data_IF_418734592610
#
_entry.id   IF_418734592610
#
_cell.length_a   1.000
_cell.length_b   1.000
_cell.length_c   1.000
_cell.angle_alpha   90.00
_cell.angle_beta   90.00
_cell.angle_gamma   90.00
#
_symmetry.space_group_name_H-M   'P 1'
#
loop_
_entity.id
_entity.type
_entity.pdbx_description
1 polymer ?
#
# COMPACT_ATOMS: atom_id res chain seq x y z
N UNK A 1 -23.33 48.25 23.80
CA UNK A 1 -22.16 47.82 23.67
C UNK A 1 -22.64 46.42 24.07
N UNK A 2 -21.72 45.27 23.20
CA UNK A 2 -21.85 44.08 23.08
C UNK A 2 -23.22 43.24 22.07
N UNK A 3 -23.33 43.87 20.83
CA UNK A 3 -23.91 42.79 19.77
C UNK A 3 -23.09 42.25 18.55
N UNK A 4 -21.92 43.25 18.59
CA UNK A 4 -20.89 43.09 17.27
C UNK A 4 -20.09 41.88 17.39
N UNK A 5 -19.70 41.76 18.43
CA UNK A 5 -18.54 40.63 18.69
C UNK A 5 -18.63 39.10 18.76
N UNK A 6 -20.28 38.25 18.75
CA UNK A 6 -20.87 37.17 18.57
C UNK A 6 -20.87 37.14 16.82
N UNK A 7 -21.56 38.40 16.56
CA UNK A 7 -21.58 38.10 14.33
C UNK A 7 -20.09 37.60 13.96
N UNK A 8 -18.75 38.41 14.28
CA UNK A 8 -17.76 38.51 13.45
C UNK A 8 -16.53 37.34 14.07
N UNK A 9 -17.21 36.73 15.59
CA UNK A 9 -16.77 35.36 15.84
C UNK A 9 -17.06 33.82 15.51
N UNK A 10 -18.63 34.33 15.12
CA UNK A 10 -19.07 33.05 13.75
C UNK A 10 -18.97 33.08 12.84
N UNK A 11 -18.73 34.34 12.45
CA UNK A 11 -18.16 34.23 10.40
C UNK A 11 -16.82 33.75 10.46
N UNK A 12 -16.00 34.49 11.50
CA UNK A 12 -14.79 33.54 12.00
C UNK A 12 -14.31 32.12 11.76
N UNK A 13 -15.69 31.73 12.88
CA UNK A 13 -15.75 30.01 12.84
C UNK A 13 -15.86 29.15 11.75
N UNK A 14 -17.23 29.73 10.94
CA UNK A 14 -17.78 29.06 9.96
C UNK A 14 -16.39 29.12 8.59
N UNK A 15 -15.54 30.45 8.48
CA UNK A 15 -14.75 30.33 7.43
C UNK A 15 -13.74 29.72 8.32
N UNK A 16 -13.29 29.36 9.18
CA UNK A 16 -12.32 28.09 9.83
C UNK A 16 -12.52 26.84 9.11
N UNK A 17 -13.79 26.38 8.91
CA UNK A 17 -14.45 25.44 9.23
C UNK A 17 -13.94 24.78 6.88
N UNK A 18 -14.54 26.21 6.53
CA UNK A 18 -14.18 25.66 5.20
C UNK A 18 -12.40 25.90 4.39
N UNK A 19 -11.78 26.59 5.23
CA UNK A 19 -10.37 26.17 4.97
C UNK A 19 -9.96 24.85 5.76
N UNK A 20 -10.67 24.50 6.58
CA UNK A 20 -9.92 22.86 7.03
C UNK A 20 -10.57 22.03 5.74
N UNK A 21 -10.82 22.47 4.58
CA UNK A 21 -10.95 21.59 3.40
C UNK A 21 -9.91 20.41 3.52
N UNK A 22 -9.45 19.12 4.00
CA UNK A 22 -8.87 18.09 3.59
C UNK A 22 -7.44 18.57 3.45
N UNK A 23 -6.75 18.79 4.40
CA UNK A 23 -5.55 19.05 3.80
C UNK A 23 -5.03 17.05 3.51
N UNK A 24 -4.18 17.41 2.43
CA UNK A 24 -4.37 15.96 1.39
C UNK A 24 -2.72 15.48 2.34
N UNK A 25 -2.79 14.04 2.43
CA UNK A 25 -1.05 13.86 3.05
C UNK A 25 -0.27 14.13 2.31
N UNK A 26 0.78 14.69 3.01
CA UNK A 26 2.33 14.89 2.19
C UNK A 26 2.47 13.80 1.79
N UNK A 27 2.64 14.02 -0.10
CA UNK A 27 3.02 12.77 -0.75
C UNK A 27 4.16 13.26 -1.39
N UNK A 28 5.26 11.86 -1.88
CA UNK A 28 6.31 12.17 -2.80
C UNK A 28 5.99 13.23 -3.95
N UNK A 29 6.92 13.66 -4.31
CA UNK A 29 6.75 14.67 -5.91
C UNK A 29 7.09 13.62 -6.84
N UNK A 30 5.92 13.86 -7.84
CA UNK A 30 6.36 12.84 -9.33
C UNK A 30 7.60 13.72 -9.59
N UNK A 31 8.39 13.06 -10.66
CA UNK A 31 9.76 13.80 -11.84
C UNK A 31 10.63 13.26 -11.61
N UNK A 32 11.37 14.21 -11.96
CA UNK A 32 12.94 14.33 -12.27
C UNK A 32 13.46 14.19 -10.39
N UNK A 33 12.98 15.27 -9.96
CA UNK A 33 13.56 15.33 -8.53
C UNK A 33 12.32 14.31 -7.62
N UNK A 34 11.45 13.83 -8.11
CA UNK A 34 10.83 12.83 -6.77
C UNK A 34 10.78 11.59 -7.49
N UNK A 35 9.53 10.69 -7.63
CA UNK A 35 9.71 9.39 -8.46
C UNK A 35 9.09 9.26 -9.53
N UNK A 36 9.43 8.35 -10.59
CA UNK A 36 9.37 8.59 -11.57
C UNK A 36 9.55 6.86 -12.23
N UNK A 37 8.10 6.25 -12.60
CA UNK A 37 7.90 4.36 -12.90
C UNK A 37 7.64 4.77 -14.59
N UNK A 38 8.44 4.05 -15.13
CA UNK A 38 7.85 3.32 -16.75
C UNK A 38 7.29 1.63 -16.53
N UNK A 39 6.38 1.74 -16.98
CA UNK A 39 5.72 0.03 -16.55
C UNK A 39 5.74 -0.06 -18.60
N UNK A 40 6.22 -1.01 -18.90
CA UNK A 40 5.95 -2.07 -19.56
C UNK A 40 5.89 -3.28 -19.58
N UNK A 41 4.60 -3.42 -20.06
CA UNK A 41 3.83 -4.70 -19.88
C UNK A 41 3.85 -5.76 -20.71
N UNK A 42 4.24 -5.45 -21.70
CA UNK A 42 4.42 -5.90 -23.40
C UNK A 42 6.28 -6.47 -22.94
N UNK A 43 7.23 -6.08 -22.53
CA UNK A 43 8.14 -6.44 -21.78
C UNK A 43 8.40 -7.78 -20.65
N UNK A 44 7.20 -7.23 -19.97
CA UNK A 44 6.82 -7.73 -18.81
C UNK A 44 7.75 -6.84 -17.31
N UNK A 45 8.77 -5.90 -17.85
CA UNK A 45 9.36 -5.09 -16.66
C UNK A 45 9.03 -3.35 -16.33
N UNK A 46 9.12 -3.20 -15.28
CA UNK A 46 8.66 -1.77 -14.88
C UNK A 46 10.73 -1.57 -14.99
N UNK A 47 10.27 0.42 -15.12
CA UNK A 47 11.95 1.12 -14.80
C UNK A 47 11.34 2.00 -13.98
N UNK A 48 12.32 2.33 -12.84
CA UNK A 48 11.82 3.33 -11.67
C UNK A 48 13.22 4.14 -11.59
N UNK A 49 13.04 5.08 -10.75
CA UNK A 49 14.04 6.20 -11.01
C UNK A 49 13.35 7.13 -9.53
N UNK A 50 14.33 7.41 -8.63
CA UNK A 50 13.98 8.24 -7.41
C UNK A 50 14.67 9.07 -6.96
N UNK A 51 14.64 10.57 -6.70
CA UNK A 51 15.90 11.36 -6.07
C UNK A 51 15.61 11.63 -4.43
N UNK A 52 14.68 11.05 -4.29
CA UNK A 52 13.60 11.89 -2.98
C UNK A 52 14.42 11.60 -2.06
N UNK A 53 14.62 12.44 -0.91
CA UNK A 53 15.39 12.01 0.49
C UNK A 53 17.17 11.63 -0.01
N UNK A 54 17.29 10.56 0.92
CA UNK A 54 18.60 10.18 0.78
C UNK A 54 18.31 9.23 -0.04
N UNK A 55 17.58 8.47 -0.90
CA UNK A 55 17.26 7.64 -1.92
C UNK A 55 17.64 8.18 -3.35
N UNK A 56 18.81 7.82 -4.33
CA UNK A 56 19.08 8.12 -5.22
C UNK A 56 19.21 6.58 -5.96
N UNK A 57 18.12 6.28 -6.77
CA UNK A 57 18.23 5.06 -7.73
C UNK A 57 18.01 5.91 -8.75
N UNK A 58 18.07 5.27 -10.04
CA UNK A 58 18.00 6.23 -11.88
C UNK A 58 17.78 4.77 -12.54
N UNK A 59 16.81 4.67 -13.32
CA UNK A 59 16.79 3.69 -14.18
C UNK A 59 16.86 2.31 -13.71
N UNK A 60 16.61 1.79 -12.71
CA UNK A 60 16.55 0.53 -12.25
C UNK A 60 15.45 -0.30 -12.95
N UNK A 61 15.61 -1.75 -13.59
CA UNK A 61 14.58 -2.25 -14.23
C UNK A 61 14.13 -3.73 -13.15
N UNK A 62 12.80 -4.26 -13.00
CA UNK A 62 12.50 -4.99 -12.36
C UNK A 62 11.66 -5.55 -13.21
N UNK A 63 11.61 -7.16 -13.16
CA UNK A 63 10.36 -8.28 -13.79
C UNK A 63 8.96 -7.95 -12.93
N UNK A 64 8.27 -7.69 -13.75
CA UNK A 64 6.65 -7.65 -13.21
C UNK A 64 6.16 -9.15 -13.13
N UNK A 65 5.88 -9.52 -12.03
CA UNK A 65 5.54 -10.92 -11.48
C UNK A 65 4.19 -10.83 -11.78
N UNK A 66 3.07 -11.81 -11.76
CA UNK A 66 1.43 -11.94 -11.79
C UNK A 66 1.49 -13.81 -11.90
N UNK A 67 0.09 -13.89 -11.99
CA UNK A 67 -0.17 -15.06 -12.69
C UNK A 67 -0.38 -15.46 -14.21
N UNK A 68 0.34 -15.97 -14.90
CA UNK A 68 0.39 -16.85 -15.84
C UNK A 68 -1.31 -16.97 -16.39
N UNK A 69 -1.35 -17.12 -18.08
CA UNK A 69 -2.38 -17.38 -18.29
C UNK A 69 -2.88 -18.96 -17.74
N UNK A 70 -2.63 -19.99 -17.46
CA UNK A 70 -2.39 -21.19 -16.80
C UNK A 70 -3.14 -20.97 -15.37
N UNK A 71 -2.84 -19.70 -14.67
CA UNK A 71 -2.74 -19.40 -13.31
C UNK A 71 -1.34 -19.86 -12.23
N UNK A 72 -0.65 -20.39 -13.18
CA UNK A 72 0.41 -20.69 -12.03
C UNK A 72 1.35 -19.20 -11.92
N UNK A 73 1.65 -18.91 -10.91
CA UNK A 73 2.90 -17.80 -10.30
C UNK A 73 4.31 -18.26 -10.17
N UNK A 74 5.35 -17.54 -10.86
CA UNK A 74 6.68 -17.48 -10.20
C UNK A 74 7.27 -16.50 -10.35
N UNK A 75 8.46 -16.67 -8.68
CA UNK A 75 9.08 -15.49 -8.73
C UNK A 75 10.19 -15.96 -10.04
N UNK A 76 10.61 -16.68 -10.59
CA UNK A 76 12.11 -17.55 -11.69
C UNK A 76 10.97 -16.58 -13.13
N UNK A 77 9.96 -16.33 -13.33
CA UNK A 77 9.39 -15.99 -14.45
C UNK A 77 8.81 -14.63 -14.59
N UNK A 78 9.22 -13.93 -15.32
CA UNK A 78 7.69 -12.64 -15.45
C UNK A 78 6.93 -13.13 -16.19
N UNK A 79 5.25 -12.58 -15.97
CA UNK A 79 4.30 -12.64 -15.95
C UNK A 79 3.07 -11.63 -16.27
N UNK A 80 2.76 -10.83 -17.02
CA UNK A 80 1.65 -9.93 -17.07
C UNK A 80 0.24 -10.20 -17.92
N UNK A 81 -0.35 -11.66 -17.55
CA UNK A 81 -1.27 -12.09 -18.23
C UNK A 81 -2.38 -11.97 -17.35
N UNK A 82 -2.27 -12.16 -16.09
CA UNK A 82 -3.02 -11.73 -14.83
C UNK A 82 -2.43 -11.02 -13.46
N UNK A 83 -3.03 -9.52 -13.25
CA UNK A 83 -2.49 -8.72 -12.39
C UNK A 83 -2.74 -9.43 -11.08
N UNK A 84 -1.75 -9.47 -10.37
CA UNK A 84 -2.04 -9.33 -8.24
C UNK A 84 -3.50 -8.73 -8.12
N UNK A 85 -4.20 -9.60 -7.24
CA UNK A 85 -5.02 -8.34 -6.63
C UNK A 85 -4.68 -8.34 -5.31
N UNK A 86 -4.80 -7.95 -4.44
CA UNK A 86 -4.96 -7.39 -2.78
C UNK A 86 -6.17 -6.72 -2.77
N UNK A 87 -6.96 -7.77 -1.62
CA UNK A 87 -8.26 -7.35 -1.15
C UNK A 87 -8.75 -7.12 0.40
N UNK A 88 -8.83 -6.69 0.65
CA UNK A 88 -9.47 -6.96 2.34
C UNK A 88 -9.96 -5.37 3.05
N UNK A 89 -9.64 -5.51 4.36
CA UNK A 89 -9.79 -4.11 5.04
C UNK A 89 -8.52 -3.70 5.36
N UNK A 90 -8.60 -2.58 4.62
CA UNK A 90 -7.19 -1.57 5.19
C UNK A 90 -7.55 -0.76 6.58
N UNK A 91 -6.55 -1.42 7.37
CA UNK A 91 -6.68 -1.09 9.21
C UNK A 91 -5.46 0.05 8.93
N UNK A 92 -4.76 0.22 8.35
CA UNK A 92 -3.47 1.48 8.57
C UNK A 92 -2.64 1.75 6.85
N UNK A 93 -2.85 3.11 6.63
CA UNK A 93 -1.82 3.39 5.94
C UNK A 93 -0.44 4.24 5.90
N UNK A 94 0.80 4.34 5.70
CA UNK A 94 1.71 5.16 5.85
C UNK A 94 2.19 5.83 4.71
N UNK A 95 2.53 6.86 4.14
CA UNK A 95 2.76 7.60 3.10
C UNK A 95 4.55 8.03 3.49
N UNK A 96 5.14 8.09 2.68
CA UNK A 96 7.36 8.35 2.73
C UNK A 96 7.45 9.82 1.85
N UNK A 97 6.90 10.80 1.94
CA UNK A 97 6.69 11.97 1.42
C UNK A 97 8.40 12.10 1.23
N UNK A 98 9.33 11.75 1.94
CA UNK A 98 10.92 12.27 2.20
C UNK A 98 11.64 10.69 1.81
N UNK A 99 10.91 9.98 1.40
CA UNK A 99 11.27 8.74 0.97
C UNK A 99 11.50 7.80 1.67
N UNK A 100 12.07 6.45 1.39
CA UNK A 100 11.78 5.19 2.39
C UNK A 100 12.52 5.05 2.84
N UNK A 101 13.35 5.18 4.26
CA UNK A 101 14.56 5.05 5.01
C UNK A 101 14.86 2.73 4.72
N UNK A 102 15.43 3.11 3.48
CA UNK A 102 15.82 1.24 3.04
C UNK A 102 16.93 1.61 2.60
N UNK A 103 17.43 1.00 2.22
CA UNK A 103 18.63 0.23 1.35
C UNK A 103 18.44 -1.45 -0.19
N UNK A 104 16.56 -1.34 0.49
CA UNK A 104 16.39 -1.98 -0.53
C UNK A 104 15.72 -1.95 -1.77
N UNK A 105 16.10 -1.46 -2.85
CA UNK A 105 15.73 -1.09 -3.58
C UNK A 105 14.52 -0.73 -4.19
N UNK A 106 13.22 -1.98 -3.97
CA UNK A 106 11.88 -2.19 -3.76
C UNK A 106 11.35 -1.17 -2.72
N UNK A 107 11.95 -1.19 -1.56
CA UNK A 107 11.42 -0.56 -0.46
C UNK A 107 11.81 0.94 -0.89
N UNK A 108 12.75 1.53 -1.08
CA UNK A 108 12.91 2.89 -1.79
C UNK A 108 12.26 3.64 -2.80
N UNK A 109 11.73 2.76 -3.89
CA UNK A 109 10.71 3.52 -4.27
C UNK A 109 9.60 3.12 -4.31
N UNK A 110 8.71 2.67 -2.94
CA UNK A 110 7.71 2.64 -2.41
C UNK A 110 7.56 3.82 -2.01
N UNK A 111 6.19 4.57 -2.24
CA UNK A 111 5.77 5.98 -1.94
C UNK A 111 4.90 5.43 -1.06
N UNK A 112 3.95 4.67 -0.48
CA UNK A 112 3.24 4.31 0.61
C UNK A 112 3.26 3.17 0.81
N UNK A 113 2.72 2.88 1.79
CA UNK A 113 2.79 1.31 2.14
C UNK A 113 1.35 1.58 3.43
N UNK A 114 0.45 -0.24 2.78
CA UNK A 114 -0.63 -0.40 3.51
C UNK A 114 -0.64 -1.75 4.49
N UNK A 115 -0.98 -1.92 5.54
CA UNK A 115 -1.66 -2.69 6.48
C UNK A 115 -2.86 -3.22 5.72
N UNK A 116 -3.52 -4.63 5.69
CA UNK A 116 -4.39 -5.13 5.12
C UNK A 116 -4.94 -6.41 6.00
N UNK A 117 -5.98 -6.59 6.27
CA UNK A 117 -6.59 -7.74 6.74
C UNK A 117 -7.15 -8.24 5.70
N UNK A 118 -6.86 -9.58 4.98
CA UNK A 118 -7.40 -10.14 3.82
C UNK A 118 -8.57 -10.50 4.11
N UNK A 119 -9.38 -10.24 2.85
CA UNK A 119 -10.96 -10.75 2.03
C UNK A 119 -11.65 -9.93 1.12
N UNK A 120 -12.55 -10.50 0.35
CA UNK A 120 -13.03 -10.16 -0.85
C UNK A 120 -13.15 -9.16 -0.77
N UNK A 121 -13.25 -7.91 -1.60
CA UNK A 121 -13.68 -6.42 -1.33
C UNK A 121 -15.18 -6.72 -1.29
N UNK A 122 -15.77 -7.11 -2.21
CA UNK A 122 -17.65 -7.11 -1.87
C UNK A 122 -18.02 -7.66 -0.31
N UNK A 123 -17.46 -8.70 0.07
CA UNK A 123 -17.81 -9.77 1.31
C UNK A 123 -17.37 -8.95 2.71
N UNK A 124 -15.81 -8.22 2.45
CA UNK A 124 -15.47 -7.53 3.65
C UNK A 124 -16.22 -6.74 4.33
N UNK A 125 -16.58 -6.50 5.80
CA UNK A 125 -17.04 -5.51 6.39
C UNK A 125 -16.21 -5.14 7.77
N UNK A 126 -16.57 -4.00 7.93
CA UNK A 126 -16.19 -3.47 9.19
C UNK A 126 -15.37 -4.09 10.11
N UNK A 127 -14.34 -4.48 10.53
CA UNK A 127 -13.65 -4.92 11.97
C UNK A 127 -14.71 -4.89 13.45
N UNK A 128 -15.22 -5.58 13.97
CA UNK A 128 -15.72 -5.66 14.87
C UNK A 128 -14.83 -5.72 16.19
N UNK A 129 -13.32 -6.41 15.87
CA UNK A 129 -12.30 -6.31 17.11
C UNK A 129 -11.49 -5.57 17.18
N UNK A 130 -11.63 -4.01 16.84
CA UNK A 130 -11.30 -3.11 17.27
C UNK A 130 -9.90 -2.35 16.47
N UNK A 131 -8.91 -2.21 16.75
CA UNK A 131 -7.74 -1.14 15.90
C UNK A 131 -6.08 -2.14 15.76
N UNK A 132 -5.37 -1.80 14.60
CA UNK A 132 -4.55 -2.51 14.68
C UNK A 132 -3.33 -1.70 15.96
N UNK A 133 -2.80 -2.28 16.45
CA UNK A 133 -2.13 -1.70 17.84
C UNK A 133 -0.34 -1.91 17.77
N UNK A 134 0.26 -1.00 18.37
CA UNK A 134 1.98 -1.70 18.46
C UNK A 134 2.53 -1.05 17.43
N UNK A 135 2.19 -0.55 16.52
CA UNK A 135 3.44 0.66 15.05
C UNK A 135 3.41 1.70 15.45
N UNK A 136 5.41 1.28 16.16
CA UNK A 136 6.33 2.06 15.83
C UNK A 136 7.14 2.32 15.26
N UNK A 137 8.42 3.31 14.91
CA UNK A 137 9.05 3.42 13.96
C UNK A 137 9.01 2.90 12.60
N UNK A 138 7.39 2.87 12.22
CA UNK A 138 7.21 2.45 10.68
C UNK A 138 7.70 3.27 9.56
N UNK A 139 9.33 3.22 9.33
CA UNK A 139 10.52 4.08 8.71
C UNK A 139 10.68 3.24 7.07
N UNK A 140 10.03 2.05 6.96
CA UNK A 140 10.54 1.37 5.97
C UNK A 140 8.58 0.57 5.53
N UNK A 141 8.42 0.35 4.15
CA UNK A 141 7.72 0.18 3.55
C UNK A 141 6.87 -1.28 4.27
N UNK A 142 7.90 -2.07 4.43
CA UNK A 142 7.20 -3.82 4.93
C UNK A 142 8.24 -4.18 5.55
N UNK A 143 9.51 -3.65 5.77
CA UNK A 143 10.57 -4.84 6.39
C UNK A 143 10.71 -4.36 7.90
N UNK A 144 10.76 -5.35 8.42
CA UNK A 144 10.61 -4.76 10.29
C UNK A 144 10.03 -4.33 10.79
N UNK A 145 8.37 -3.69 10.09
CA UNK A 145 7.33 -3.61 10.75
C UNK A 145 6.87 -4.16 11.88
N UNK A 146 6.49 -3.80 12.86
CA UNK A 146 5.80 -4.77 14.05
C UNK A 146 4.15 -3.88 13.95
N UNK A 147 3.39 -4.81 14.24
CA UNK A 147 2.59 -4.52 14.83
C UNK A 147 1.39 -5.66 15.02
N UNK A 148 0.51 -5.64 16.42
CA UNK A 148 -0.59 -6.36 17.13
C UNK A 148 -2.17 -6.06 16.31
N UNK A 149 -2.71 -6.98 15.40
CA UNK A 149 -3.63 -6.99 14.39
C UNK A 149 -4.92 -7.42 15.92
N UNK A 150 -5.93 -6.67 15.42
CA UNK A 150 -7.49 -6.89 16.38
C UNK A 150 -7.01 -8.98 16.55
N UNK A 151 -7.05 -9.31 17.70
CA UNK A 151 -7.57 -10.56 18.46
C UNK A 151 -6.32 -11.15 18.36
N UNK A 152 -5.21 -10.88 18.43
CA UNK A 152 -3.67 -11.31 18.65
C UNK A 152 -2.96 -10.74 20.01
N UNK A 153 -1.81 -11.12 20.22
CA UNK A 153 -1.46 -10.58 21.55
C UNK A 153 0.39 -10.24 21.42
N UNK A 154 0.48 -10.95 19.92
CA UNK A 154 1.82 -10.40 20.01
C UNK A 154 2.35 -10.13 18.43
N UNK A 155 2.93 -9.15 18.62
CA UNK A 155 3.55 -8.53 17.40
C UNK A 155 4.69 -9.18 16.65
N UNK A 156 5.49 -10.26 17.31
CA UNK A 156 6.40 -11.00 17.08
C UNK A 156 6.16 -11.95 15.45
N UNK A 157 5.30 -12.21 15.06
CA UNK A 157 4.98 -13.12 13.85
C UNK A 157 3.87 -11.88 13.34
N UNK A 158 4.49 -10.40 13.04
CA UNK A 158 3.74 -9.96 11.98
C UNK A 158 4.45 -9.72 10.48
N UNK A 159 3.92 -9.93 9.63
CA UNK A 159 2.45 -10.08 9.08
C UNK A 159 1.57 -11.51 10.07
N UNK A 160 0.88 -11.59 10.37
CA UNK A 160 0.24 -12.98 10.73
C UNK A 160 -0.26 -13.32 9.24
N UNK A 161 -1.31 -14.48 10.07
CA UNK A 161 -1.97 -15.57 8.77
C UNK A 161 -3.31 -14.33 8.13
N UNK A 162 -3.71 -14.64 7.11
CA UNK A 162 -4.21 -13.60 6.57
C UNK A 162 -4.20 -12.28 7.36
N UNK A 163 -3.06 -11.57 7.43
CA UNK A 163 -2.83 -10.08 7.06
C UNK A 163 -1.57 -9.78 6.14
N UNK A 164 -1.82 -8.80 5.29
CA UNK A 164 -0.31 -8.33 4.94
C UNK A 164 0.05 -7.16 5.21
N UNK A 165 1.33 -6.68 5.09
CA UNK A 165 1.70 -5.38 4.59
C UNK A 165 2.60 -5.47 3.20
N UNK A 166 2.19 -4.38 2.56
CA UNK A 166 1.91 -3.94 1.19
C UNK A 166 3.31 -2.71 1.15
N UNK A 167 3.97 -2.59 0.41
CA UNK A 167 4.81 -1.50 -0.24
C UNK A 167 4.31 -1.39 -1.47
N UNK A 168 3.76 0.01 -1.72
CA UNK A 168 2.97 0.38 -2.92
C UNK A 168 3.90 1.30 -3.62
N UNK A 169 4.36 1.07 -4.91
CA UNK A 169 5.14 1.85 -5.83
C UNK A 169 3.79 2.16 -6.91
N UNK A 170 3.40 3.54 -7.44
CA UNK A 170 2.74 4.11 -8.23
C UNK A 170 3.32 3.87 -9.61
N UNK A 171 2.48 3.30 -10.29
CA UNK A 171 2.72 2.81 -12.05
C UNK A 171 2.64 4.36 -12.64
N UNK A 172 2.22 5.50 -11.93
CA UNK A 172 2.42 6.67 -12.89
C UNK A 172 1.74 7.92 -11.90
N UNK A 173 1.73 8.95 -12.31
CA UNK A 173 1.61 10.46 -11.33
C UNK A 173 -0.10 10.13 -11.22
N UNK A 174 -0.95 9.79 -11.28
CA UNK A 174 -2.65 9.76 -11.31
C UNK A 174 -2.52 8.67 -10.12
N UNK A 175 -1.79 7.69 -10.53
CA UNK A 175 -1.56 7.05 -9.65
C UNK A 175 -1.30 6.74 -7.70
N UNK A 176 0.05 7.48 -8.40
CA UNK A 176 0.51 8.34 -6.74
C UNK A 176 -0.57 9.50 -6.14
N UNK A 177 -0.76 10.32 -7.30
CA UNK A 177 -1.89 11.29 -6.73
C UNK A 177 -3.49 10.19 -6.06
N UNK A 178 -3.72 9.29 -6.44
CA UNK A 178 -4.92 8.39 -5.68
C UNK A 178 -4.36 7.62 -4.57
N UNK A 179 -2.76 7.42 -4.17
CA UNK A 179 -2.81 7.28 -2.94
C UNK A 179 -2.78 8.44 -1.65
N UNK A 180 -2.96 9.05 -2.12
CA UNK A 180 -3.85 10.35 -0.80
C UNK A 180 -5.10 10.04 -0.52
N UNK A 181 -6.08 9.29 -1.06
CA UNK A 181 -6.77 8.63 -0.77
C UNK A 181 -6.49 7.24 -0.09
N UNK A 182 -5.82 6.99 0.70
CA UNK A 182 -5.91 5.68 1.70
C UNK A 182 -6.05 5.81 2.88
N UNK A 183 -7.00 6.55 2.82
CA UNK A 183 -7.66 6.88 4.85
C UNK A 183 -7.66 5.30 5.09
N UNK A 184 -7.12 5.41 6.54
CA UNK A 184 -7.78 4.27 6.98
C UNK A 184 -8.99 3.57 7.45
N UNK A 185 -9.17 2.42 7.80
CA UNK A 185 -10.66 1.70 8.36
C UNK A 185 -11.22 2.00 6.97
N UNK A 186 -11.12 1.48 6.10
CA UNK A 186 -11.80 1.43 4.71
C UNK A 186 -11.76 0.14 3.83
N UNK A 187 -12.45 -0.17 2.99
CA UNK A 187 -12.49 -1.36 2.25
C UNK A 187 -11.71 -0.74 0.85
N UNK A 188 -10.48 -2.23 0.82
CA UNK A 188 -9.45 -1.55 -0.24
C UNK A 188 -9.51 -2.99 -1.42
N UNK A 189 -9.50 -2.79 -2.67
CA UNK A 189 -8.86 -3.28 -3.83
C UNK A 189 -7.82 -2.45 -4.53
N UNK A 190 -6.69 -3.24 -4.30
CA UNK A 190 -5.37 -2.80 -4.94
C UNK A 190 -5.22 -3.66 -5.94
N UNK A 191 -4.80 -3.27 -7.30
CA UNK A 191 -4.37 -4.49 -8.46
C UNK A 191 -3.20 -3.64 -9.21
N UNK A 192 -2.15 -4.53 -9.30
CA UNK A 192 -1.02 -4.44 -10.18
C UNK A 192 -0.17 -5.77 -10.53
N UNK A 193 1.50 -5.47 -10.22
CA UNK A 193 2.20 -6.43 -10.25
C UNK A 193 3.22 -6.60 -9.36
N UNK A 194 3.39 -7.42 -8.61
CA UNK A 194 5.11 -7.40 -7.86
C UNK A 194 6.02 -7.02 -8.54
N UNK A 195 7.16 -6.71 -8.02
CA UNK A 195 8.11 -6.55 -8.64
C UNK A 195 9.17 -8.01 -8.30
N UNK A 196 10.39 -8.11 -9.04
CA UNK A 196 11.41 -9.05 -8.98
C UNK A 196 12.50 -8.89 -7.83
N UNK A 197 12.79 -9.39 -7.12
CA UNK A 197 13.88 -9.24 -5.54
C UNK A 197 12.73 -9.35 -4.28
N UNK A 198 11.43 -9.75 -4.42
CA UNK A 198 10.34 -8.92 -3.20
C UNK A 198 10.34 -10.43 -2.77
N UNK A 199 10.21 -10.26 -1.29
CA UNK A 199 10.13 -11.25 0.18
C UNK A 199 8.93 -11.60 -0.16
N UNK A 200 7.81 -12.30 -0.30
CA UNK A 200 6.67 -12.90 -0.32
C UNK A 200 6.13 -13.52 1.45
N UNK A 201 7.60 -13.49 2.51
CA UNK A 201 7.27 -14.40 3.49
C UNK A 201 6.83 -15.72 3.05
N UNK A 202 5.94 -15.85 4.20
CA UNK A 202 5.17 -17.26 4.56
C UNK A 202 4.05 -16.91 3.13
N UNK A 203 3.47 -16.21 2.40
CA UNK A 203 2.45 -15.97 1.56
C UNK A 203 2.62 -16.63 0.33
N UNK A 204 1.64 -17.11 -0.32
CA UNK A 204 1.68 -17.51 -1.15
C UNK A 204 0.56 -16.75 -2.20
N UNK A 205 0.98 -16.90 -4.00
CA UNK A 205 0.31 -16.28 -5.26
C UNK A 205 -0.28 -18.00 -5.61
N UNK A 206 -1.71 -17.36 -6.14
CA UNK A 206 -2.34 -18.18 -7.06
C UNK A 206 -3.60 -17.58 -7.42
N UNK A 207 -4.42 -18.32 -8.80
CA UNK A 207 -5.24 -18.18 -9.07
C UNK A 207 -6.51 -18.91 -8.57
N UNK A 208 -7.69 -17.67 -7.60
CA UNK A 208 -8.55 -18.40 -6.92
C UNK A 208 -9.84 -18.90 -7.98
N UNK A 209 -10.62 -19.42 -7.15
CA UNK A 209 -11.90 -19.97 -8.01
C UNK A 209 -12.93 -19.16 -8.97
N UNK A 210 -13.04 -18.03 -8.60
CA UNK A 210 -13.56 -16.58 -9.76
C UNK A 210 -12.13 -16.40 -10.44
N UNK A 211 -11.44 -16.72 -10.92
CA UNK A 211 -10.17 -16.46 -11.96
C UNK A 211 -9.15 -15.14 -11.63
N UNK A 212 -9.17 -14.96 -10.56
CA UNK A 212 -8.57 -13.68 -9.86
C UNK A 212 -7.06 -14.08 -9.52
N UNK A 213 -6.14 -13.71 -9.98
CA UNK A 213 -4.50 -13.90 -9.10
C UNK A 213 -4.44 -13.39 -7.70
N UNK A 214 -4.58 -14.13 -6.73
CA UNK A 214 -4.90 -13.27 -5.19
C UNK A 214 -3.48 -13.69 -3.94
N UNK A 215 -2.97 -13.06 -3.12
CA UNK A 215 -2.23 -13.52 -2.51
C UNK A 215 -2.88 -14.21 -1.27
N UNK A 216 -2.54 -15.07 -0.73
CA UNK A 216 -2.64 -15.54 1.06
C UNK A 216 -1.91 -15.81 1.39
N UNK A 217 -1.75 -14.97 2.51
CA UNK A 217 -0.96 -15.40 3.90
C UNK A 217 -1.05 -16.35 4.87
N UNK A 218 -0.11 -17.62 4.94
CA UNK A 218 -0.06 -18.19 5.68
C UNK A 218 -0.21 -19.92 5.03
N UNK A 219 0.35 -20.59 5.39
CA UNK A 219 0.72 -22.37 5.08
C UNK A 219 -0.41 -22.79 5.13
N UNK A 220 -2.18 -22.35 5.18
CA UNK A 220 -3.57 -22.88 4.68
C UNK A 220 -3.97 -22.16 4.37
N UNK A 221 -4.15 -22.31 2.95
CA UNK A 221 -5.76 -21.63 2.27
C UNK A 221 -6.59 -20.84 2.58
N UNK A 222 -6.66 -20.43 4.09
CA UNK A 222 -7.61 -19.95 5.02
C UNK A 222 -7.31 -18.29 5.42
N UNK A 223 -6.67 -17.69 4.69
CA UNK A 223 -6.10 -16.75 4.01
C UNK A 223 -7.23 -15.77 3.45
N UNK A 224 -8.23 -15.74 3.10
CA UNK A 224 -9.84 -15.28 2.87
C UNK A 224 -10.80 -16.04 4.08
N UNK A 225 -10.76 -15.14 4.94
CA UNK A 225 -11.70 -15.58 6.14
C UNK A 225 -13.14 -14.56 5.62
#
# INVERSE_FOLDING_TARGET
MARGGQVSLAILLMASIVLAGCVSPEMQEWGPDGIEVAVDESAGTATFSTHTGDNDLQDDVANLLGCDADGNFSVAATSTDKPIRIEGWLHLSKHFPDGAASSSKGEMVSTSAVIVQFGKYDEVTLPTQGKVEGVKDWHTPFTSVRATPPGFTSASKFPHDGWAIVGLIPANENILDGFAGLDWHQKILLEGWLVDGQYLGDSEVHVSDDGDCRIYAGANIDGFR
#
